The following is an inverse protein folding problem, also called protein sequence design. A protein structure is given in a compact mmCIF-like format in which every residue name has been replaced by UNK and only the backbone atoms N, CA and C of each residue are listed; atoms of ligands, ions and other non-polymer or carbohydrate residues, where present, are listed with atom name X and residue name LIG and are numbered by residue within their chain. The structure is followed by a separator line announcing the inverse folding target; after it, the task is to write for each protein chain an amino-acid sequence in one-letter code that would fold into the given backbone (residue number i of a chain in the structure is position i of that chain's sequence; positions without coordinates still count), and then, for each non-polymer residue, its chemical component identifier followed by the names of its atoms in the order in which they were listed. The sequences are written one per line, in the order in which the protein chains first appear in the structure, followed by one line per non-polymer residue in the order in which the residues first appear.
data_IF_408290437422
#
_entry.id   IF_408290437422
#
_cell.length_a   1.000
_cell.length_b   1.000
_cell.length_c   1.000
_cell.angle_alpha   90.00
_cell.angle_beta   90.00
_cell.angle_gamma   90.00
#
_symmetry.space_group_name_H-M   'P 1'
#
loop_
_entity.id
_entity.type
_entity.pdbx_description
1 polymer ?
#
# COMPACT_ATOMS: atom_id res chain seq x y z
N UNK A 1 12.43 -18.42 27.03
CA UNK A 1 13.49 -18.78 25.84
C UNK A 1 12.60 -17.54 24.65
N UNK A 2 13.79 -17.02 23.95
CA UNK A 2 13.61 -16.23 22.89
C UNK A 2 14.01 -16.75 21.94
N UNK A 3 13.83 -17.22 20.56
CA UNK A 3 14.00 -17.51 19.82
C UNK A 3 14.19 -16.42 18.72
N UNK A 4 15.04 -15.86 18.09
CA UNK A 4 14.46 -14.88 16.81
C UNK A 4 14.83 -15.49 15.50
N UNK A 5 14.03 -15.56 14.83
CA UNK A 5 13.24 -15.97 13.58
C UNK A 5 13.94 -15.90 12.58
N UNK A 6 14.11 -13.97 12.17
CA UNK A 6 15.00 -13.22 11.21
C UNK A 6 15.22 -12.41 11.67
N UNK A 7 16.08 -10.82 11.19
CA UNK A 7 16.60 -9.71 11.40
C UNK A 7 17.10 -9.45 9.98
N UNK A 8 16.19 -8.47 9.57
CA UNK A 8 16.66 -7.84 7.90
C UNK A 8 16.71 -6.29 8.10
N UNK A 9 17.65 -5.68 7.38
CA UNK A 9 17.54 -4.12 7.04
C UNK A 9 17.80 -3.98 6.05
N UNK A 10 16.85 -3.23 5.25
CA UNK A 10 16.66 -2.67 4.24
C UNK A 10 16.94 -1.22 4.30
N UNK A 11 17.70 -0.45 3.00
CA UNK A 11 17.46 1.15 2.82
C UNK A 11 16.10 0.97 1.65
N UNK A 12 15.31 1.55 1.71
CA UNK A 12 14.21 1.73 1.11
C UNK A 12 13.92 2.81 0.28
N UNK A 13 12.76 2.69 -0.64
CA UNK A 13 12.22 4.28 -1.00
C UNK A 13 11.03 4.25 -0.15
N UNK A 14 10.88 5.52 0.44
CA UNK A 14 9.33 5.34 0.88
C UNK A 14 8.53 6.98 0.35
N UNK A 15 7.53 6.79 0.23
CA UNK A 15 6.50 7.74 -0.31
C UNK A 15 5.71 8.02 1.23
N UNK A 16 5.35 9.80 1.20
CA UNK A 16 4.48 10.01 2.11
C UNK A 16 3.67 11.25 1.30
N UNK A 17 2.05 10.72 0.99
CA UNK A 17 1.30 11.56 0.19
C UNK A 17 0.06 11.63 0.99
N UNK A 18 -0.77 13.12 0.94
CA UNK A 18 -1.65 13.49 1.07
C UNK A 18 -2.81 13.47 -0.31
N UNK A 19 -4.18 12.95 0.31
CA UNK A 19 -5.02 13.01 -0.39
C UNK A 19 -6.39 13.45 0.23
N UNK A 20 -7.19 14.82 -0.52
CA UNK A 20 -8.40 14.84 0.12
C UNK A 20 -9.49 14.48 -0.74
N UNK A 21 -10.45 14.02 -0.50
CA UNK A 21 -11.95 13.73 -0.58
C UNK A 21 -12.38 14.77 -0.60
N UNK A 22 -14.01 15.09 -0.95
CA UNK A 22 -14.82 15.68 -0.76
C UNK A 22 -14.95 16.37 0.64
N UNK A 23 -14.79 15.18 1.90
CA UNK A 23 -15.15 15.97 3.13
C UNK A 23 -14.09 15.45 4.04
N UNK A 24 -12.82 14.30 3.26
CA UNK A 24 -12.22 13.56 4.78
C UNK A 24 -10.38 13.79 3.61
N UNK A 25 -9.25 13.84 4.71
CA UNK A 25 -8.21 13.86 4.08
C UNK A 25 -7.49 12.85 4.63
N UNK A 26 -6.79 12.00 3.69
CA UNK A 26 -6.12 10.95 4.12
C UNK A 26 -4.64 11.20 3.96
N UNK A 27 -3.99 10.66 5.24
CA UNK A 27 -2.20 10.63 4.74
C UNK A 27 -1.64 9.08 4.42
N UNK A 28 -1.18 8.80 3.33
CA UNK A 28 -0.23 7.60 3.45
C UNK A 28 1.12 7.45 3.66
N UNK A 29 1.49 6.46 4.32
CA UNK A 29 3.29 6.08 3.69
C UNK A 29 3.18 4.72 3.16
N UNK A 30 3.77 5.02 1.84
CA UNK A 30 3.95 4.03 0.74
C UNK A 30 5.64 3.23 1.03
N UNK A 31 5.97 2.22 1.43
CA UNK A 31 7.16 1.08 1.55
C UNK A 31 7.38 0.73 0.48
N UNK A 32 8.18 0.73 -0.13
CA UNK A 32 8.52 -0.28 -1.47
C UNK A 32 10.02 -1.18 -1.33
N UNK A 33 9.50 -2.16 -0.60
CA UNK A 33 10.06 -2.87 0.17
C UNK A 33 10.55 -4.28 -0.80
N UNK A 34 11.86 -4.40 -1.18
CA UNK A 34 11.70 -6.27 -1.57
C UNK A 34 10.87 -7.17 -0.33
N UNK A 35 10.52 -7.12 0.43
CA UNK A 35 10.61 -8.29 2.00
C UNK A 35 9.21 -8.92 1.68
N UNK A 36 8.13 -8.38 0.32
CA UNK A 36 6.50 -8.74 0.33
C UNK A 36 6.36 -8.82 -1.05
N UNK A 37 7.28 -9.64 -1.96
CA UNK A 37 7.16 -10.05 -3.23
C UNK A 37 6.53 -8.77 -4.25
N UNK A 38 7.38 -7.87 -4.05
CA UNK A 38 6.87 -6.34 -5.02
C UNK A 38 6.02 -6.06 -4.50
N UNK A 39 5.04 -5.89 -4.04
CA UNK A 39 4.01 -5.39 -3.35
C UNK A 39 4.39 -4.24 -2.22
N UNK A 40 3.93 -2.96 -2.72
CA UNK A 40 4.66 -2.07 -1.35
C UNK A 40 3.52 -2.48 -0.30
N UNK A 41 4.28 -1.76 1.01
CA UNK A 41 3.64 -1.90 1.82
C UNK A 41 2.67 -0.49 2.16
N UNK A 42 1.48 -0.15 2.13
CA UNK A 42 0.62 0.93 2.28
C UNK A 42 0.25 1.19 3.81
N UNK A 43 0.48 2.59 4.03
CA UNK A 43 0.16 2.46 5.91
C UNK A 43 -0.82 4.26 5.56
N UNK A 44 -2.04 3.87 6.62
CA UNK A 44 -2.46 5.46 6.41
C UNK A 44 -2.38 5.34 7.67
N UNK A 45 -1.68 6.86 7.77
CA UNK A 45 -1.25 7.46 8.74
C UNK A 45 -2.39 8.20 9.87
N UNK A 46 -3.63 8.52 9.68
CA UNK A 46 -4.45 8.74 10.35
C UNK A 46 -5.33 7.39 11.04
N UNK A 47 -5.38 6.57 10.73
CA UNK A 47 -6.15 5.10 10.99
C UNK A 47 -5.28 3.98 11.80
N UNK A 48 -3.54 4.31 11.38
CA UNK A 48 -3.00 3.34 11.70
C UNK A 48 -2.96 1.71 11.13
N UNK A 49 -4.22 1.85 10.39
CA UNK A 49 -4.11 0.70 9.26
C UNK A 49 -3.22 0.40 8.04
N UNK A 50 -2.87 -0.66 7.72
CA UNK A 50 -1.70 -0.92 6.98
C UNK A 50 -1.71 -1.89 6.46
N UNK A 51 -1.53 -2.84 4.92
CA UNK A 51 -1.78 -3.82 3.67
C UNK A 51 -0.83 -3.45 3.06
N UNK A 52 -0.39 -4.30 2.32
CA UNK A 52 0.07 -5.44 1.13
C UNK A 52 -0.86 -4.83 -0.25
N UNK A 53 -0.61 -4.03 -0.97
CA UNK A 53 -1.35 -3.92 -2.23
C UNK A 53 -0.54 -4.12 -3.66
N UNK A 54 -1.30 -5.09 -4.09
CA UNK A 54 -0.82 -5.48 -5.65
C UNK A 54 -1.51 -4.93 -6.53
N UNK A 55 -1.62 -5.02 -7.91
CA UNK A 55 -2.12 -4.51 -8.89
C UNK A 55 -3.53 -4.94 -8.71
N UNK A 56 -4.30 -5.84 -8.62
CA UNK A 56 -5.29 -6.48 -8.59
C UNK A 56 -6.53 -5.87 -7.22
N UNK A 57 -5.53 -6.00 -6.13
CA UNK A 57 -5.91 -5.37 -4.97
C UNK A 57 -6.48 -3.74 -4.77
N UNK A 58 -5.66 -3.14 -5.66
CA UNK A 58 -5.91 -1.71 -6.01
C UNK A 58 -6.88 -1.28 -7.32
N UNK A 59 -7.48 -2.50 -7.64
CA UNK A 59 -8.59 -2.37 -8.50
C UNK A 59 -9.59 -3.30 -8.26
N UNK A 60 -9.56 -3.59 -7.07
CA UNK A 60 -10.89 -4.07 -5.73
C UNK A 60 -11.23 -2.85 -4.93
N UNK A 61 -12.18 -2.17 -5.83
CA UNK A 61 -12.71 -0.69 -4.68
C UNK A 61 -12.87 -0.91 -3.28
N UNK A 62 -14.00 -2.22 -3.16
CA UNK A 62 -14.28 -2.64 -2.11
C UNK A 62 -13.74 -3.04 -0.83
N UNK A 63 -12.52 -3.94 -1.27
CA UNK A 63 -11.40 -4.36 -0.52
C UNK A 63 -11.05 -2.81 0.03
N UNK A 64 -10.66 -1.70 -1.05
CA UNK A 64 -9.84 -0.51 -0.33
C UNK A 64 -10.63 0.04 0.55
N UNK A 65 -12.07 0.09 0.42
CA UNK A 65 -12.97 0.88 1.34
C UNK A 65 -12.74 -0.06 2.62
N UNK A 66 -13.14 -1.32 2.60
CA UNK A 66 -12.84 -2.09 4.23
C UNK A 66 -11.49 -1.84 4.80
N UNK A 67 -10.51 -2.19 3.97
CA UNK A 67 -9.06 -1.83 4.49
C UNK A 67 -8.89 -0.91 5.03
N UNK A 68 -8.84 0.47 4.43
CA UNK A 68 -9.05 1.60 4.99
C UNK A 68 -10.39 2.75 5.63
N UNK A 69 -11.19 1.82 6.08
CA UNK A 69 -12.41 2.27 6.49
C UNK A 69 -12.85 3.87 6.10
N UNK A 70 -12.72 3.67 4.59
CA UNK A 70 -13.07 4.78 3.82
C UNK A 70 -14.78 4.72 4.15
N UNK A 71 -15.25 6.16 4.13
CA UNK A 71 -16.66 6.79 4.13
C UNK A 71 -17.45 6.22 2.86
N UNK A 72 -17.12 5.91 2.17
CA UNK A 72 -17.84 5.94 0.97
C UNK A 72 -16.98 4.92 -0.14
N UNK A 73 -17.96 4.40 -1.38
CA UNK A 73 -17.62 3.83 -2.44
C UNK A 73 -16.57 4.75 -3.19
N UNK A 74 -17.21 5.76 -3.25
CA UNK A 74 -16.86 7.19 -4.57
C UNK A 74 -15.33 7.33 -3.77
N UNK A 75 -14.97 7.47 -2.17
CA UNK A 75 -13.43 7.61 -2.15
C UNK A 75 -12.74 6.73 -2.11
N UNK A 76 -13.29 5.28 -2.32
CA UNK A 76 -12.65 3.93 -2.37
C UNK A 76 -11.76 4.20 -3.77
N UNK A 77 -12.83 4.81 -4.77
CA UNK A 77 -12.67 4.43 -6.06
C UNK A 77 -11.47 5.84 -6.71
N UNK A 78 -11.65 6.76 -6.12
CA UNK A 78 -11.06 7.45 -6.38
C UNK A 78 -9.34 7.51 -5.56
N UNK A 79 -9.50 6.80 -4.66
CA UNK A 79 -8.20 6.15 -3.46
C UNK A 79 -7.66 5.08 -5.32
N UNK A 80 -8.19 4.50 -5.41
CA UNK A 80 -8.19 3.22 -5.99
C UNK A 80 -7.42 3.50 -7.28
N UNK A 81 -7.56 4.95 -8.06
CA UNK A 81 -7.43 5.62 -9.18
C UNK A 81 -6.05 5.96 -8.82
N UNK A 82 -5.74 6.98 -7.58
CA UNK A 82 -4.42 7.35 -7.44
C UNK A 82 -3.32 5.72 -6.62
N UNK A 83 -3.43 4.92 -6.43
CA UNK A 83 -2.98 4.01 -5.81
C UNK A 83 -2.46 3.40 -7.52
N UNK A 84 -3.25 3.35 -7.98
CA UNK A 84 -2.71 2.67 -9.96
C UNK A 84 -1.44 3.13 -9.87
N UNK A 85 -1.05 4.76 -9.88
CA UNK A 85 -0.07 5.16 -9.87
C UNK A 85 1.30 5.06 -9.48
N UNK A 86 1.12 4.49 -8.04
CA UNK A 86 1.99 4.39 -6.90
C UNK A 86 2.14 3.13 -6.92
N UNK A 87 1.44 1.89 -6.91
CA UNK A 87 1.58 0.39 -7.48
C UNK A 87 2.42 -0.24 -8.73
N UNK A 88 2.96 -0.89 -8.84
CA UNK A 88 3.84 -1.23 -9.71
C UNK A 88 2.68 -2.24 -10.73
N UNK A 89 2.78 -1.93 -12.26
CA UNK A 89 1.85 -3.15 -12.61
C UNK A 89 3.06 -4.06 -12.97
N UNK A 90 4.16 -4.56 -12.49
CA UNK A 90 4.85 -5.64 -12.66
C UNK A 90 5.05 -5.79 -11.05
N UNK A 91 5.16 -6.94 -10.49
CA UNK A 91 5.41 -7.60 -9.51
C UNK A 91 7.14 -7.63 -9.65
N UNK A 92 7.94 -7.02 -8.83
CA UNK A 92 9.48 -6.46 -9.12
C UNK A 92 10.23 -7.73 -8.90
N UNK A 93 9.79 -8.82 -9.02
CA UNK A 93 10.26 -10.35 -8.79
C UNK A 93 10.43 -10.95 -10.69
N UNK A 94 10.42 -10.35 -11.64
CA UNK A 94 10.99 -10.96 -12.99
C UNK A 94 12.21 -10.52 -13.13
N UNK A 95 12.97 -9.73 -12.55
CA UNK A 95 14.21 -9.56 -12.70
C UNK A 95 15.54 -10.16 -11.57
N UNK A 96 15.00 -11.50 -10.93
CA UNK A 96 15.44 -12.14 -9.90
C UNK A 96 15.69 -13.82 -10.63
N UNK A 97 15.66 -13.82 -11.43
CA UNK A 97 15.53 -15.24 -12.43
C UNK A 97 16.21 -15.67 -13.19
N UNK A 98 17.47 -14.52 -13.48
CA UNK A 98 18.28 -14.31 -14.11
C UNK A 98 20.11 -15.10 -13.58
#
# INVERSE_FOLDING_TARGET
MFEKLYDEHESVKVRFLGFMTHDTRYDFGVIYTNMFFGKPLIVCMQTGRSTLLGRDDVENVQHLQEVFKLGSEEEAAELSQFFSFLVPSTSLHAEYEE
#
